data_IF_488729023102
#
_entry.id   IF_488729023102
#
_cell.length_a   1.000
_cell.length_b   1.000
_cell.length_c   1.000
_cell.angle_alpha   90.00
_cell.angle_beta   90.00
_cell.angle_gamma   90.00
#
_symmetry.space_group_name_H-M   'P 1'
#
loop_
_entity.id
_entity.type
_entity.pdbx_description
1 polymer ?
#
# COMPACT_ATOMS: atom_id res chain seq x y z
N UNK A 1 -6.04 33.90 -5.31
CA UNK A 1 -6.61 32.22 -6.45
C UNK A 1 -7.49 31.81 -6.14
N UNK A 2 -8.88 32.09 -7.17
CA UNK A 2 -9.72 30.89 -6.45
C UNK A 2 -9.12 29.38 -6.52
N UNK A 3 -9.49 28.41 -5.31
CA UNK A 3 -9.39 27.33 -5.91
C UNK A 3 -10.32 26.33 -6.25
N UNK A 4 -10.30 26.33 -7.01
CA UNK A 4 -10.99 25.46 -8.23
C UNK A 4 -11.57 23.68 -7.10
N UNK A 5 -13.29 24.24 -7.15
CA UNK A 5 -13.98 22.60 -5.98
C UNK A 5 -13.85 21.75 -6.68
N UNK A 6 -13.33 20.85 -6.14
CA UNK A 6 -12.64 19.88 -6.28
C UNK A 6 -14.04 18.82 -6.74
N UNK A 7 -14.56 18.30 -7.89
CA UNK A 7 -15.36 17.30 -8.06
C UNK A 7 -15.45 16.08 -6.46
N UNK A 8 -16.86 15.61 -6.80
CA UNK A 8 -16.99 14.54 -5.80
C UNK A 8 -16.02 13.47 -6.18
N UNK A 9 -15.67 12.52 -5.09
CA UNK A 9 -14.24 11.67 -5.50
C UNK A 9 -12.89 12.47 -6.05
N UNK A 10 -13.05 13.71 -6.51
CA UNK A 10 -11.29 13.81 -7.01
C UNK A 10 -10.46 14.17 -5.95
N UNK A 11 -9.50 14.09 -5.89
CA UNK A 11 -8.29 14.08 -5.30
C UNK A 11 -7.55 15.45 -5.22
N UNK A 12 -7.23 16.10 -4.16
CA UNK A 12 -6.23 17.26 -4.17
C UNK A 12 -4.81 16.90 -4.43
N UNK A 13 -4.19 17.82 -4.25
CA UNK A 13 -2.41 17.57 -4.08
C UNK A 13 -2.02 17.16 -2.72
N UNK A 14 -1.60 16.40 -2.78
CA UNK A 14 -0.96 15.39 -1.23
C UNK A 14 -0.42 16.90 -0.38
N UNK A 15 -1.22 17.16 0.75
CA UNK A 15 -0.83 18.16 1.84
C UNK A 15 0.88 18.65 2.19
N UNK A 16 1.13 19.58 2.08
CA UNK A 16 3.08 19.74 2.79
C UNK A 16 2.47 19.51 3.86
N UNK A 17 1.84 19.31 4.94
CA UNK A 17 1.81 19.69 6.33
C UNK A 17 1.36 18.02 6.90
N UNK A 18 1.35 16.90 6.11
CA UNK A 18 0.72 15.82 6.78
C UNK A 18 0.96 15.26 7.91
N UNK A 19 0.24 14.56 8.73
CA UNK A 19 0.20 13.92 10.26
C UNK A 19 1.72 13.17 10.05
N UNK A 20 2.35 12.95 11.17
CA UNK A 20 3.76 12.29 11.75
C UNK A 20 3.63 11.42 11.36
N UNK A 21 3.90 10.31 10.78
CA UNK A 21 4.33 9.07 10.65
C UNK A 21 5.09 8.13 11.45
N UNK A 22 4.84 7.17 12.57
CA UNK A 22 6.14 6.45 13.06
C UNK A 22 7.45 6.35 12.12
N UNK A 23 6.83 5.80 10.88
CA UNK A 23 7.89 5.17 10.00
C UNK A 23 9.12 6.14 9.56
N UNK A 24 8.67 7.52 9.48
CA UNK A 24 9.55 8.57 9.87
C UNK A 24 10.07 9.22 10.65
N UNK A 25 10.55 8.59 11.23
CA UNK A 25 10.94 8.89 12.60
C UNK A 25 12.63 8.29 12.15
N UNK A 26 12.86 7.86 11.78
CA UNK A 26 14.34 7.78 11.61
C UNK A 26 14.68 8.01 9.94
N UNK A 27 14.36 9.37 9.60
CA UNK A 27 14.11 9.45 8.26
C UNK A 27 15.56 9.64 7.22
N UNK A 28 15.79 9.25 6.17
CA UNK A 28 17.11 8.82 5.09
C UNK A 28 17.73 10.42 5.04
N UNK A 29 18.77 10.43 5.96
CA UNK A 29 19.35 11.94 5.41
C UNK A 29 19.77 12.33 4.27
N UNK A 30 20.02 11.31 3.34
CA UNK A 30 20.10 11.51 1.99
C UNK A 30 18.96 11.81 1.32
N UNK A 31 17.93 11.60 1.65
CA UNK A 31 16.47 11.80 0.86
C UNK A 31 16.15 13.03 1.32
N UNK A 32 16.18 13.45 2.50
CA UNK A 32 15.26 14.50 3.09
C UNK A 32 15.34 15.85 2.00
N UNK A 33 14.67 16.46 1.21
CA UNK A 33 14.56 17.64 0.46
C UNK A 33 15.63 17.55 -0.47
N UNK A 34 15.96 15.96 -1.05
CA UNK A 34 16.40 15.69 -2.19
C UNK A 34 16.09 15.83 -3.52
N UNK A 35 17.40 16.23 -4.23
CA UNK A 35 17.22 17.12 -6.15
C UNK A 35 18.73 16.57 -6.34
N UNK A 36 18.19 15.29 -7.23
CA UNK A 36 19.78 14.89 -8.15
C UNK A 36 20.18 16.18 -9.04
N UNK A 37 19.67 16.92 -9.14
CA UNK A 37 19.84 18.10 -9.81
C UNK A 37 19.14 19.15 -9.41
N UNK A 38 19.88 20.47 -9.30
CA UNK A 38 19.35 21.77 -8.72
C UNK A 38 18.11 21.89 -9.44
N UNK A 39 18.39 22.49 -10.60
CA UNK A 39 17.45 22.75 -12.13
C UNK A 39 16.73 21.60 -12.21
N UNK A 40 15.28 21.85 -12.34
CA UNK A 40 14.61 20.93 -12.88
C UNK A 40 15.04 20.59 -14.15
N UNK A 41 15.47 19.37 -14.66
CA UNK A 41 15.43 18.20 -16.06
C UNK A 41 14.61 19.28 -17.30
N UNK A 42 14.88 19.86 -17.95
CA UNK A 42 13.85 20.08 -19.12
C UNK A 42 13.31 19.03 -19.86
N UNK A 43 13.76 17.86 -20.49
CA UNK A 43 13.20 16.62 -20.66
C UNK A 43 13.92 15.58 -20.07
N UNK A 44 13.41 14.39 -20.31
CA UNK A 44 13.32 13.26 -20.02
C UNK A 44 13.13 11.98 -20.58
N UNK A 45 13.38 10.79 -20.73
CA UNK A 45 12.98 9.80 -21.60
C UNK A 45 11.49 9.01 -20.90
N UNK A 46 11.84 9.21 -19.74
CA UNK A 46 10.27 8.71 -18.52
C UNK A 46 10.47 9.26 -17.46
N UNK A 47 8.91 9.95 -17.22
CA UNK A 47 8.93 10.73 -16.11
C UNK A 47 7.58 9.84 -15.06
N UNK A 48 8.26 9.20 -14.15
CA UNK A 48 7.21 8.64 -12.99
C UNK A 48 7.16 9.60 -11.88
N UNK A 49 6.02 9.18 -11.39
CA UNK A 49 4.81 10.58 -10.71
C UNK A 49 4.73 9.27 -9.36
N UNK A 50 5.38 9.61 -8.12
CA UNK A 50 5.78 9.51 -6.75
C UNK A 50 6.55 8.53 -6.75
N UNK A 51 6.89 8.28 -5.51
CA UNK A 51 8.19 7.84 -5.49
C UNK A 51 7.46 6.38 -3.76
N UNK A 52 6.55 6.24 -3.94
CA UNK A 52 6.17 5.08 -3.30
C UNK A 52 6.97 4.23 -3.36
N UNK A 53 6.32 3.02 -2.69
CA UNK A 53 7.07 1.68 -3.37
C UNK A 53 6.45 1.13 -4.69
N UNK A 54 5.66 1.51 -5.37
CA UNK A 54 5.35 1.58 -6.78
C UNK A 54 6.49 1.65 -7.76
N UNK A 55 6.15 3.25 -7.51
CA UNK A 55 7.02 4.24 -8.42
C UNK A 55 8.46 3.66 -8.45
N UNK A 56 9.20 3.85 -6.84
CA UNK A 56 10.27 3.23 -6.67
C UNK A 56 10.61 1.72 -6.96
N UNK A 57 9.73 1.08 -6.96
CA UNK A 57 9.80 -0.24 -7.95
C UNK A 57 10.07 -0.14 -9.58
N UNK A 58 9.07 0.76 -9.97
CA UNK A 58 9.30 0.91 -11.51
C UNK A 58 10.81 1.45 -12.19
N UNK A 59 11.45 2.17 -10.92
CA UNK A 59 12.24 2.95 -11.30
C UNK A 59 13.66 1.45 -10.97
N UNK A 60 13.75 0.47 -10.21
CA UNK A 60 14.76 -0.28 -9.72
C UNK A 60 14.56 -1.48 -11.04
N UNK A 61 13.02 -1.52 -11.93
CA UNK A 61 13.22 -2.33 -13.02
C UNK A 61 13.71 -1.94 -13.73
N UNK A 62 13.60 -0.76 -14.29
CA UNK A 62 13.59 0.09 -15.64
C UNK A 62 15.17 0.06 -15.71
N UNK A 63 15.92 0.39 -14.36
CA UNK A 63 17.35 0.41 -14.27
C UNK A 63 17.86 -0.87 -14.49
N UNK A 64 17.19 -1.91 -14.05
CA UNK A 64 17.72 -3.38 -14.40
C UNK A 64 17.75 -3.92 -15.86
N UNK A 65 16.68 -3.45 -16.51
CA UNK A 65 17.01 -3.85 -17.24
C UNK A 65 18.04 -3.18 -19.04
N UNK A 66 18.21 -4.08 -19.96
CA UNK A 66 19.36 -3.57 -21.00
C UNK A 66 18.63 -2.43 -21.82
N UNK A 67 17.87 -2.91 -22.18
CA UNK A 67 17.06 -1.06 -22.60
C UNK A 67 16.63 -0.02 -21.96
N UNK A 68 16.15 -0.29 -21.03
CA UNK A 68 15.73 0.43 -19.78
C UNK A 68 16.90 1.26 -18.95
N UNK A 69 17.85 0.79 -19.14
CA UNK A 69 18.85 1.76 -18.17
C UNK A 69 19.52 2.59 -19.12
N UNK A 70 19.40 2.60 -20.37
CA UNK A 70 19.84 3.95 -21.10
C UNK A 70 18.76 4.57 -21.00
N UNK A 71 17.20 4.76 -20.46
CA UNK A 71 16.61 6.04 -20.43
C UNK A 71 17.06 7.13 -19.17
N UNK A 72 16.70 8.23 -19.78
CA UNK A 72 17.06 9.35 -18.49
C UNK A 72 15.60 9.16 -18.13
N UNK A 73 15.34 8.79 -16.24
CA UNK A 73 14.54 8.76 -15.33
C UNK A 73 14.31 9.58 -14.60
N UNK A 74 13.58 11.28 -14.75
CA UNK A 74 12.80 11.67 -13.99
C UNK A 74 11.69 10.73 -13.00
N UNK A 75 12.25 10.68 -11.14
CA UNK A 75 11.20 10.57 -10.64
C UNK A 75 10.88 11.47 -9.85
N UNK A 76 9.25 12.46 -9.86
CA UNK A 76 8.48 13.42 -8.92
C UNK A 76 8.09 12.59 -8.07
N UNK A 77 8.42 13.69 -6.80
CA UNK A 77 7.56 13.22 -5.49
C UNK A 77 7.10 14.81 -5.21
N UNK A 78 5.80 15.00 -4.73
CA UNK A 78 5.10 16.31 -3.94
C UNK A 78 6.05 16.19 -2.81
N UNK A 79 5.87 15.57 -2.19
CA UNK A 79 6.81 15.85 -0.63
C UNK A 79 8.40 15.16 -0.44
N UNK A 80 8.62 14.33 0.57
CA UNK A 80 9.63 14.11 0.85
C UNK A 80 9.53 12.76 0.31
N UNK A 81 10.66 12.10 0.15
CA UNK A 81 10.47 10.75 -0.74
C UNK A 81 9.73 9.62 0.30
N UNK A 82 8.62 8.86 -0.37
CA UNK A 82 8.15 8.08 0.37
C UNK A 82 7.14 8.13 1.53
N UNK A 83 6.74 9.53 1.48
CA UNK A 83 5.67 10.43 2.14
C UNK A 83 4.35 10.21 2.46
N UNK A 84 3.95 9.40 1.32
CA UNK A 84 2.81 8.65 0.80
C UNK A 84 2.24 7.28 1.34
N UNK A 85 1.44 6.62 1.23
CA UNK A 85 0.79 5.33 1.82
C UNK A 85 1.49 4.69 2.06
N UNK A 86 2.85 4.27 1.08
CA UNK A 86 3.96 3.20 1.76
C UNK A 86 4.51 4.03 2.86
N UNK A 87 5.36 4.59 3.46
CA UNK A 87 5.47 5.39 4.42
C UNK A 87 4.51 5.60 5.66
N UNK A 88 2.94 5.30 5.42
CA UNK A 88 2.31 5.67 6.40
C UNK A 88 1.13 4.72 6.51
N UNK A 89 1.14 3.53 5.77
CA UNK A 89 0.66 1.79 6.01
C UNK A 89 1.32 1.32 7.57
N UNK A 90 0.64 0.57 8.29
CA UNK A 90 1.19 -0.83 9.72
C UNK A 90 2.42 -1.49 9.26
N UNK A 91 2.95 -1.72 8.12
CA UNK A 91 4.40 -2.50 8.10
C UNK A 91 4.12 -3.81 7.73
N UNK A 92 2.66 -3.97 7.04
CA UNK A 92 2.41 -5.51 6.76
C UNK A 92 2.00 -5.77 5.47
N UNK A 93 3.17 -7.15 4.96
CA UNK A 93 2.87 -7.21 3.95
C UNK A 93 2.44 -8.93 4.09
N UNK A 94 1.68 -9.17 3.31
CA UNK A 94 0.33 -10.34 3.24
C UNK A 94 -0.28 -10.31 2.21
N UNK A 95 0.23 -11.40 1.52
CA UNK A 95 -0.66 -11.77 0.53
C UNK A 95 -2.21 -12.48 0.71
N UNK A 96 -3.02 -12.29 -0.15
CA UNK A 96 -4.46 -12.96 0.50
C UNK A 96 -4.54 -14.27 -0.35
N UNK A 97 -3.92 -15.54 0.40
CA UNK A 97 -4.08 -16.83 -0.30
C UNK A 97 -5.51 -17.43 -0.36
N UNK A 98 -6.70 -17.51 0.08
CA UNK A 98 -7.61 -17.77 0.64
C UNK A 98 -8.95 -17.12 -0.23
N UNK A 99 -8.71 -16.03 -0.06
CA UNK A 99 -9.93 -15.00 -0.58
C UNK A 99 -9.75 -14.11 -1.74
N UNK A 100 -8.68 -15.16 -2.58
CA UNK A 100 -8.47 -13.95 -3.76
C UNK A 100 -8.53 -15.11 -5.07
N UNK A 101 -8.67 -14.73 -6.42
CA UNK A 101 -9.30 -15.56 -7.61
C UNK A 101 -7.56 -15.93 -7.79
N UNK A 102 -7.73 -17.54 -7.98
CA UNK A 102 -5.83 -18.11 -8.16
C UNK A 102 -4.73 -17.43 -8.99
N UNK A 103 -5.34 -16.32 -9.81
CA UNK A 103 -3.92 -15.37 -10.52
C UNK A 103 -3.79 -14.29 -9.95
N UNK A 104 -4.54 -13.77 -9.24
CA UNK A 104 -4.04 -12.84 -8.13
C UNK A 104 -3.55 -13.34 -7.25
N UNK A 105 -3.65 -14.21 -6.21
CA UNK A 105 -3.31 -14.94 -5.36
C UNK A 105 -2.21 -15.49 -5.67
N UNK A 106 -1.55 -15.96 -6.96
CA UNK A 106 0.14 -16.43 -7.05
C UNK A 106 0.89 -14.81 -8.17
N UNK A 107 -0.05 -14.26 -7.85
CA UNK A 107 0.65 -12.53 -8.30
C UNK A 107 1.33 -12.50 -6.83
N UNK A 108 0.61 -11.82 -6.16
CA UNK A 108 0.41 -11.25 -4.51
C UNK A 108 1.47 -12.32 -4.27
N UNK A 109 1.60 -13.74 -3.99
CA UNK A 109 2.71 -14.23 -3.52
C UNK A 109 4.11 -14.45 -4.51
N UNK A 110 4.18 -14.01 -5.61
CA UNK A 110 5.22 -13.89 -6.57
C UNK A 110 5.64 -12.56 -5.58
N UNK A 111 5.17 -11.32 -5.92
CA UNK A 111 5.37 -10.33 -4.93
C UNK A 111 5.97 -10.02 -3.76
N UNK A 112 5.43 -10.77 -3.07
CA UNK A 112 5.51 -11.06 -1.44
C UNK A 112 7.61 -11.79 -1.65
N UNK A 113 7.64 -12.89 -2.27
CA UNK A 113 8.75 -13.41 -2.12
C UNK A 113 10.05 -12.50 -3.23
N UNK A 114 9.50 -11.86 -4.34
CA UNK A 114 10.64 -10.79 -4.86
C UNK A 114 11.08 -10.15 -3.67
N UNK A 115 10.09 -9.51 -2.94
CA UNK A 115 9.90 -8.29 -1.78
C UNK A 115 11.23 -9.36 -1.06
N UNK A 116 10.65 -10.20 -0.19
CA UNK A 116 11.62 -11.52 0.69
C UNK A 116 13.08 -11.77 0.05
N UNK A 117 13.51 -11.97 -1.06
CA UNK A 117 14.51 -12.53 -1.46
C UNK A 117 15.24 -11.04 -2.08
N UNK A 118 14.25 -9.58 -2.17
CA UNK A 118 15.52 -8.70 -2.35
C UNK A 118 15.86 -7.97 -0.99
N UNK A 119 15.32 -7.99 0.05
CA UNK A 119 15.43 -8.09 1.24
C UNK A 119 16.59 -8.31 1.95
N UNK A 120 16.49 -9.79 1.68
CA UNK A 120 17.61 -11.23 2.27
C UNK A 120 19.01 -10.99 1.29
N UNK A 121 18.79 -10.99 0.01
CA UNK A 121 20.23 -11.08 -0.95
C UNK A 121 20.84 -9.54 -0.66
N UNK A 122 20.20 -8.55 -0.34
CA UNK A 122 21.30 -6.93 -0.34
C UNK A 122 21.04 -6.27 1.67
N UNK A 123 20.85 -8.02 2.23
CA UNK A 123 20.66 -7.41 3.84
C UNK A 123 20.21 -6.37 4.30
N UNK A 124 19.12 -6.18 3.46
CA UNK A 124 18.10 -4.25 3.97
C UNK A 124 17.41 -4.10 5.41
N UNK A 125 18.05 -3.31 6.13
CA UNK A 125 17.80 -2.99 7.28
C UNK A 125 16.48 -2.45 7.54
N UNK A 126 15.36 -3.10 6.90
CA UNK A 126 14.51 -2.44 7.02
C UNK A 126 13.20 -3.68 8.30
N UNK A 127 13.91 -4.33 8.86
CA UNK A 127 13.49 -4.99 10.30
C UNK A 127 12.42 -5.87 9.42
N UNK A 128 12.72 -6.87 8.29
CA UNK A 128 11.70 -7.70 7.89
C UNK A 128 11.83 -8.93 8.67
N UNK A 129 10.13 -9.27 9.01
CA UNK A 129 10.24 -10.76 9.70
C UNK A 129 9.14 -11.19 9.11
N UNK A 130 9.88 -12.60 8.48
CA UNK A 130 8.61 -13.67 7.91
C UNK A 130 7.74 -14.39 8.75
N UNK A 131 6.51 -14.08 9.15
CA UNK A 131 5.38 -14.21 9.91
C UNK A 131 4.53 -15.34 9.25
N UNK A 132 3.34 -16.00 9.98
CA UNK A 132 2.11 -16.53 9.97
C UNK A 132 1.09 -15.23 10.38
N UNK A 133 -0.37 -15.22 9.57
CA UNK A 133 -1.09 -14.25 10.19
C UNK A 133 -2.19 -14.95 10.21
N UNK A 134 -2.91 -14.87 11.45
CA UNK A 134 -4.17 -15.13 11.93
C UNK A 134 -5.16 -13.94 11.86
N UNK A 135 -5.90 -14.81 10.95
CA UNK A 135 -7.71 -13.79 10.54
C UNK A 135 -8.30 -14.14 11.24
N UNK A 136 -8.48 -13.62 12.48
CA UNK A 136 -9.00 -13.34 13.88
C UNK A 136 -11.04 -12.74 13.17
N UNK A 137 -11.68 -13.82 13.13
CA UNK A 137 -13.26 -13.54 13.22
C UNK A 137 -13.80 -13.43 14.45
N UNK A 138 -14.44 -12.35 15.00
CA UNK A 138 -15.09 -12.27 16.24
C UNK A 138 -16.49 -12.97 16.49
N UNK A 139 -17.41 -12.39 14.90
CA UNK A 139 -18.78 -12.55 14.40
C UNK A 139 -18.54 -14.38 13.97
N UNK A 140 -19.60 -14.71 14.64
CA UNK A 140 -19.89 -16.48 14.07
C UNK A 140 -19.65 -16.58 12.88
N UNK A 141 -21.12 -16.09 12.48
CA UNK A 141 -21.79 -15.68 11.02
C UNK A 141 -20.63 -15.38 9.92
N UNK A 142 -19.69 -14.46 9.79
CA UNK A 142 -19.40 -14.40 9.10
C UNK A 142 -17.55 -14.94 9.09
N UNK A 143 -17.81 -15.85 10.20
CA UNK A 143 -16.69 -16.86 10.09
C UNK A 143 -16.98 -18.29 9.25
N UNK A 144 -18.13 -18.55 9.68
CA UNK A 144 -19.03 -19.76 9.10
C UNK A 144 -19.20 -19.52 7.48
N UNK A 145 -19.46 -18.18 7.07
CA UNK A 145 -19.65 -17.85 5.70
C UNK A 145 -18.15 -18.26 4.90
N UNK A 146 -17.07 -17.39 5.78
CA UNK A 146 -15.86 -17.68 5.36
C UNK A 146 -15.50 -19.15 5.06
N UNK A 147 -15.53 -19.88 6.02
CA UNK A 147 -14.93 -20.95 6.02
C UNK A 147 -15.68 -21.91 4.72
N UNK A 148 -16.86 -21.71 4.75
CA UNK A 148 -17.91 -22.06 3.19
C UNK A 148 -17.10 -21.61 1.71
N UNK A 149 -16.68 -20.30 1.98
CA UNK A 149 -15.95 -20.08 0.69
C UNK A 149 -14.51 -20.38 0.39
N UNK A 150 -13.92 -20.48 1.76
CA UNK A 150 -12.48 -21.11 1.90
C UNK A 150 -12.65 -22.36 1.32
N UNK A 151 -13.58 -23.74 1.62
CA UNK A 151 -14.15 -24.90 1.47
C UNK A 151 -14.33 -25.01 -0.29
N UNK A 152 -14.86 -24.71 -0.54
CA UNK A 152 -15.21 -24.08 -2.27
C UNK A 152 -14.26 -23.70 -2.96
N UNK A 153 -13.14 -23.18 -2.35
CA UNK A 153 -11.46 -22.43 -2.74
C UNK A 153 -10.58 -23.80 -3.18
N UNK A 154 -10.90 -24.41 -1.65
CA UNK A 154 -10.10 -25.96 -1.67
C UNK A 154 -9.94 -26.75 -2.97
N UNK A 155 -11.65 -26.88 -3.47
CA UNK A 155 -12.27 -27.47 -4.29
C UNK A 155 -11.66 -27.24 -5.64
N UNK A 156 -11.21 -26.18 -5.86
CA UNK A 156 -10.86 -25.46 -7.27
C UNK A 156 -9.07 -25.72 -6.80
N UNK A 157 -8.45 -24.83 -5.95
CA UNK A 157 -6.84 -25.02 -5.90
C UNK A 157 -6.58 -25.44 -4.30
N UNK A 158 -6.70 -27.39 -4.37
CA UNK A 158 -6.10 -27.92 -2.90
C UNK A 158 -4.82 -27.52 -2.68
N UNK A 159 -4.10 -27.37 -3.11
CA UNK A 159 -2.74 -26.49 -2.78
C UNK A 159 -2.35 -25.79 -1.68
N UNK A 160 -3.75 -24.68 -1.22
CA UNK A 160 -3.94 -23.65 -0.46
C UNK A 160 -4.11 -24.04 0.79
N UNK A 161 -4.40 -25.48 0.96
CA UNK A 161 -4.60 -26.25 1.96
C UNK A 161 -3.02 -26.25 3.22
N UNK A 162 -1.94 -26.24 2.25
CA UNK A 162 -0.82 -26.34 3.22
C UNK A 162 -0.10 -24.66 3.40
N UNK A 163 -0.95 -23.65 2.65
CA UNK A 163 -0.39 -22.47 3.33
C UNK A 163 -1.59 -21.68 4.35
N UNK A 164 -2.98 -22.14 4.43
CA UNK A 164 -3.82 -21.89 5.41
C UNK A 164 -4.35 -23.05 6.03
N UNK A 165 -4.80 -22.41 7.39
CA UNK A 165 -5.54 -23.92 8.48
C UNK A 165 -6.63 -22.74 9.09
N UNK A 166 -7.94 -24.04 9.00
CA UNK A 166 -9.12 -22.82 9.95
C UNK A 166 -8.55 -23.46 11.49
N UNK A 167 -8.88 -22.35 11.93
CA UNK A 167 -8.79 -22.19 13.58
C UNK A 167 -10.45 -22.66 14.29
N UNK A 168 -11.09 -23.33 14.70
CA UNK A 168 -12.14 -22.97 15.54
C UNK A 168 -12.22 -23.50 17.19
N UNK A 169 -13.14 -22.81 17.35
CA UNK A 169 -12.69 -23.25 18.97
C UNK A 169 -12.41 -24.39 19.62
N UNK A 170 -12.48 -25.69 19.17
CA UNK A 170 -12.33 -27.23 19.36
C UNK A 170 -10.63 -27.50 18.85
N UNK A 171 -10.12 -26.18 18.07
CA UNK A 171 -9.13 -26.40 17.61
C UNK A 171 -7.93 -26.67 18.94
N UNK A 172 -6.95 -27.71 19.10
CA UNK A 172 -5.90 -27.45 19.90
C UNK A 172 -4.82 -27.47 20.08
N UNK A 173 -4.22 -27.44 18.13
CA UNK A 173 -3.22 -27.00 18.08
C UNK A 173 -3.25 -26.45 16.83
N UNK A 174 -2.57 -25.42 16.55
CA UNK A 174 -2.62 -24.03 17.76
C UNK A 174 -4.31 -24.09 18.11
N UNK A 175 -4.78 -23.77 18.98
CA UNK A 175 -6.03 -23.46 20.06
C UNK A 175 -5.65 -21.65 19.11
N UNK A 176 -7.35 -21.34 19.58
CA UNK A 176 -7.39 -19.54 19.63
C UNK A 176 -6.69 -18.81 20.62
N UNK A 177 -6.20 -19.80 22.14
CA UNK A 177 -5.62 -19.11 23.05
C UNK A 177 -4.24 -19.13 22.53
N UNK A 178 -3.60 -20.06 22.00
CA UNK A 178 -1.78 -20.19 21.17
C UNK A 178 -1.48 -18.58 20.37
N UNK A 179 -2.80 -18.80 20.14
CA UNK A 179 -3.17 -17.37 18.78
C UNK A 179 -3.49 -16.33 19.62
N UNK A 180 -3.47 -15.92 20.81
CA UNK A 180 -3.59 -14.63 21.79
C UNK A 180 -5.11 -14.02 21.47
N UNK A 181 -5.76 -14.85 20.79
CA UNK A 181 -7.19 -14.55 20.66
C UNK A 181 -8.32 -15.62 20.68
N UNK A 182 -8.20 -15.84 21.95
CA UNK A 182 -9.16 -16.86 23.12
C UNK A 182 -10.88 -16.46 22.92
N UNK A 183 -11.42 -15.44 22.81
CA UNK A 183 -12.94 -14.42 22.38
C UNK A 183 -12.85 -14.95 21.14
N UNK A 184 -11.95 -15.39 19.91
CA UNK A 184 -12.86 -15.23 18.22
C UNK A 184 -13.61 -16.14 18.23
N UNK A 185 -14.67 -16.14 17.31
CA UNK A 185 -15.36 -17.30 16.96
C UNK A 185 -14.51 -18.34 16.26
N UNK A 186 -13.28 -17.78 15.44
CA UNK A 186 -12.43 -18.74 15.05
C UNK A 186 -11.63 -17.65 14.56
N UNK A 187 -10.47 -18.69 13.60
CA UNK A 187 -9.53 -17.75 12.48
C UNK A 187 -8.88 -18.84 11.57
N UNK A 188 -8.72 -17.96 10.90
CA UNK A 188 -7.74 -18.14 8.95
C UNK A 188 -5.86 -18.32 9.80
N UNK A 189 -5.60 -19.11 10.07
CA UNK A 189 -4.10 -19.18 10.12
C UNK A 189 -3.44 -19.31 8.91
N UNK A 190 -2.59 -18.38 7.86
CA UNK A 190 -1.85 -17.99 7.02
C UNK A 190 -0.34 -17.80 6.78
N UNK A 191 0.19 -19.38 6.42
CA UNK A 191 1.61 -18.37 5.93
C UNK A 191 1.85 -17.85 5.12
N UNK A 192 3.21 -17.14 5.34
CA UNK A 192 4.10 -15.87 4.11
C UNK A 192 3.00 -14.60 4.64
N UNK A 193 3.34 -14.30 5.50
CA UNK A 193 3.11 -12.92 5.57
C UNK A 193 4.49 -12.20 6.27
N UNK A 194 4.35 -11.41 6.40
CA UNK A 194 5.84 -10.48 7.16
C UNK A 194 5.32 -8.99 7.66
N UNK A 195 6.26 -8.74 8.67
CA UNK A 195 6.34 -7.07 9.03
C UNK A 195 7.53 -6.67 8.39
N UNK A 196 7.56 -5.38 8.39
CA UNK A 196 8.54 -4.36 8.06
C UNK A 196 8.53 -3.54 8.23
N UNK A 197 9.95 -2.08 8.08
CA UNK A 197 9.80 -1.15 7.94
C UNK A 197 9.71 -0.75 6.51
N UNK A 198 8.51 -0.20 6.13
CA UNK A 198 8.20 0.06 5.12
C UNK A 198 8.84 1.61 4.13
N UNK A 199 9.19 2.50 5.08
CA UNK A 199 9.83 3.30 4.33
C UNK A 199 11.56 3.02 4.36
N UNK A 200 12.15 2.02 5.25
CA UNK A 200 13.59 1.84 5.27
C UNK A 200 13.74 1.28 3.87
N UNK A 201 13.06 0.36 3.48
CA UNK A 201 12.46 -0.52 2.19
C UNK A 201 13.20 0.45 0.98
N UNK A 202 12.05 1.31 0.77
CA UNK A 202 11.97 2.39 -0.51
C UNK A 202 13.29 3.27 -0.18
N UNK A 203 13.82 3.80 0.85
CA UNK A 203 14.54 4.44 0.86
C UNK A 203 15.78 3.85 0.56
N UNK A 204 16.23 2.86 1.02
CA UNK A 204 17.11 1.78 0.33
C UNK A 204 17.21 1.72 -0.83
N UNK A 205 16.21 1.21 -1.69
CA UNK A 205 16.21 1.42 -3.01
C UNK A 205 16.40 2.20 -3.98
N UNK A 206 16.23 3.49 -3.44
CA UNK A 206 15.97 5.17 -4.16
C UNK A 206 17.68 5.49 -3.85
N UNK A 207 18.08 5.25 -2.36
CA UNK A 207 19.62 5.43 -2.19
C UNK A 207 20.43 4.27 -3.32
N UNK A 208 20.55 3.38 -3.21
CA UNK A 208 20.69 2.16 -4.43
C UNK A 208 20.72 3.25 -6.10
N UNK A 209 19.72 3.42 -5.77
CA UNK A 209 19.96 4.20 -7.62
C UNK A 209 20.27 5.37 -7.76
N UNK A 210 20.02 6.18 -6.78
CA UNK A 210 20.82 7.75 -7.05
C UNK A 210 22.56 6.87 -6.55
N UNK A 211 22.80 6.35 -6.12
CA UNK A 211 24.71 5.94 -5.85
C UNK A 211 24.80 5.34 -7.48
N UNK A 212 23.80 4.67 -8.36
CA UNK A 212 24.07 4.38 -9.44
C UNK A 212 24.69 4.97 -10.53
N UNK A 213 24.03 5.93 -10.35
CA UNK A 213 24.37 6.87 -11.68
C UNK A 213 25.93 7.00 -11.80
N UNK A 214 25.95 6.95 -13.21
CA UNK A 214 27.79 7.03 -13.51
C UNK A 214 28.37 8.63 -14.07
N UNK A 215 27.49 9.45 -14.21
CA UNK A 215 27.18 11.20 -14.69
C UNK A 215 26.73 11.65 -13.68
N UNK A 216 26.79 12.54 -12.36
CA UNK A 216 26.15 13.73 -11.73
C UNK A 216 25.79 14.59 -12.16
N UNK A 217 26.25 15.13 -13.47
CA UNK A 217 26.02 15.93 -14.37
C UNK A 217 24.51 15.60 -15.22
N UNK A 218 24.93 14.14 -15.94
CA UNK A 218 23.52 13.69 -16.46
C UNK A 218 23.42 12.78 -16.35
N UNK A 219 22.49 12.52 -14.67
CA UNK A 219 22.01 11.16 -13.97
C UNK A 219 21.44 10.24 -14.64
N UNK A 220 21.17 9.38 -15.25
CA UNK A 220 20.45 8.23 -15.55
C UNK A 220 18.88 8.18 -14.87
N UNK A 221 18.96 8.24 -13.37
CA UNK A 221 18.25 8.33 -12.44
C UNK A 221 18.40 10.00 -11.98
N UNK A 222 17.07 10.66 -11.77
CA UNK A 222 17.14 12.07 -11.10
C UNK A 222 15.68 11.72 -10.41
N UNK A 223 15.83 12.08 -8.84
CA UNK A 223 14.76 12.05 -7.57
C UNK A 223 14.49 13.36 -7.61
N UNK A 224 13.19 14.02 -7.61
CA UNK A 224 13.07 15.52 -7.61
C UNK A 224 11.86 15.61 -6.36
N UNK A 225 12.53 15.64 -5.20
CA UNK A 225 11.18 15.67 -4.09
C UNK A 225 10.94 17.05 -4.02
N UNK A 226 9.78 17.32 -2.80
CA UNK A 226 8.98 18.57 -2.81
C UNK A 226 8.60 19.47 -4.35
N UNK A 227 8.60 18.62 -5.38
CA UNK A 227 8.47 18.85 -6.45
C UNK A 227 6.75 18.13 -7.27
N UNK A 228 5.62 18.69 -6.85
CA UNK A 228 4.83 18.43 -7.49
C UNK A 228 4.47 17.98 -9.00
N UNK A 229 3.76 16.98 -9.54
CA UNK A 229 3.06 17.51 -10.89
C UNK A 229 2.04 18.14 -10.66
N UNK A 230 1.70 19.29 -11.25
CA UNK A 230 0.45 19.75 -11.15
C UNK A 230 -0.48 19.59 -12.37
N UNK A 231 -0.22 19.16 -13.46
CA UNK A 231 -1.11 19.03 -14.90
C UNK A 231 0.14 18.40 -15.49
N UNK A 232 -0.80 17.49 -16.43
CA UNK A 232 -0.45 16.92 -17.39
C UNK A 232 -0.61 17.41 -18.64
N UNK A 233 0.21 18.05 -19.84
CA UNK A 233 -0.70 18.29 -21.50
C UNK A 233 -0.03 17.26 -22.43
N UNK A 234 -0.71 17.12 -23.27
CA UNK A 234 -0.63 16.46 -24.41
C UNK A 234 0.00 17.34 -25.46
N UNK A 235 0.40 17.28 -26.25
CA UNK A 235 1.61 18.55 -27.13
C UNK A 235 1.61 17.69 -28.70
N UNK A 236 0.96 16.14 -29.00
CA UNK A 236 0.69 15.80 -29.84
C UNK A 236 1.88 14.83 -30.16
N UNK A 237 1.36 13.70 -31.11
CA UNK A 237 2.75 12.67 -31.14
C UNK A 237 3.12 11.92 -30.05
N UNK A 238 2.16 11.43 -29.26
CA UNK A 238 2.59 11.08 -28.06
C UNK A 238 3.71 11.56 -26.87
N UNK A 239 3.64 12.95 -27.38
CA UNK A 239 4.28 13.89 -26.48
C UNK A 239 3.52 14.22 -25.53
N UNK A 240 4.26 14.46 -24.18
CA UNK A 240 3.68 15.33 -22.86
C UNK A 240 5.04 16.35 -22.23
N UNK A 241 3.80 17.25 -21.48
CA UNK A 241 4.41 18.03 -20.65
C UNK A 241 4.12 18.08 -19.76
N UNK A 242 4.59 17.85 -18.36
CA UNK A 242 4.58 17.49 -17.13
C UNK A 242 4.82 19.25 -16.37
N UNK A 243 3.83 19.30 -15.69
CA UNK A 243 3.91 20.77 -15.12
C UNK A 243 4.40 20.86 -13.81
N UNK A 244 4.87 21.62 -13.32
CA UNK A 244 5.09 21.75 -11.85
C UNK A 244 5.11 23.06 -11.38
N UNK A 245 5.45 23.15 -10.03
CA UNK A 245 6.22 24.68 -9.27
C UNK A 245 7.33 24.95 -10.01
N UNK A 246 7.72 24.07 -10.53
CA UNK A 246 9.75 24.55 -10.11
C UNK A 246 10.41 24.52 -11.96
N UNK A 247 9.49 24.49 -12.79
CA UNK A 247 8.93 24.00 -14.43
C UNK A 247 8.34 23.20 -14.66
N UNK A 248 9.11 22.85 -16.00
CA UNK A 248 7.78 21.71 -16.71
C UNK A 248 8.93 20.76 -17.28
N UNK A 249 8.98 19.84 -17.80
CA UNK A 249 9.44 18.65 -18.37
C UNK A 249 8.56 18.29 -19.55
N UNK A 250 9.41 17.97 -20.33
CA UNK A 250 8.96 17.31 -21.35
C UNK A 250 9.59 15.87 -21.50
N UNK A 251 8.72 15.22 -22.12
CA UNK A 251 9.00 13.45 -22.13
C UNK A 251 7.98 12.86 -23.29
N UNK A 252 8.61 11.75 -23.62
CA UNK A 252 7.55 10.95 -24.22
C UNK A 252 6.68 9.47 -23.54
N UNK A 253 6.90 9.59 -22.26
CA UNK A 253 6.51 8.70 -21.46
C UNK A 253 6.09 8.98 -20.01
N UNK A 254 4.50 9.22 -19.89
CA UNK A 254 4.38 9.38 -17.75
C UNK A 254 4.00 7.98 -17.38
N UNK A 255 4.26 7.58 -16.19
CA UNK A 255 3.87 6.39 -15.38
C UNK A 255 3.90 7.16 -14.15
N UNK A 256 1.99 6.89 -13.60
CA UNK A 256 1.61 8.08 -13.00
C UNK A 256 1.51 6.84 -12.12
N UNK A 257 2.34 6.76 -10.58
CA UNK A 257 1.98 6.08 -9.66
C UNK A 257 1.53 6.57 -8.17
N UNK A 258 0.87 7.53 -7.96
CA UNK A 258 -0.02 8.53 -7.27
C UNK A 258 -0.95 7.49 -6.41
N UNK A 259 -1.55 6.45 -7.20
CA UNK A 259 -2.41 5.74 -5.89
C UNK A 259 -3.69 6.63 -5.66
N UNK A 260 -3.99 7.10 -4.83
CA UNK A 260 -5.06 7.87 -4.06
C UNK A 260 -4.84 9.45 -4.88
N UNK A 261 -4.33 9.60 -5.23
CA UNK A 261 -4.04 11.29 -5.87
C UNK A 261 -4.11 10.68 -7.13
N UNK A 262 -3.98 9.58 -7.93
CA UNK A 262 -4.63 10.01 -9.51
C UNK A 262 -5.15 10.61 -10.16
N UNK A 263 -6.51 10.75 -9.40
CA UNK A 263 -7.68 11.73 -10.32
C UNK A 263 -7.51 13.53 -9.92
N UNK A 264 -6.75 13.87 -9.57
CA UNK A 264 -5.64 15.02 -9.75
C UNK A 264 -5.38 15.53 -10.94
N UNK A 265 -4.38 14.43 -11.42
CA UNK A 265 -3.91 14.45 -12.88
C UNK A 265 -4.51 14.21 -13.53
N UNK A 266 -5.27 13.28 -13.85
CA UNK A 266 -6.41 12.51 -14.47
C UNK A 266 -7.50 12.63 -13.93
N UNK A 267 -8.71 13.77 -14.11
CA UNK A 267 -9.52 14.24 -13.46
C UNK A 267 -11.14 12.66 -13.69
N UNK A 268 -10.93 12.20 -14.93
CA UNK A 268 -11.54 10.80 -15.20
C UNK A 268 -11.58 9.55 -14.58
N UNK A 269 -10.40 9.59 -13.29
CA UNK A 269 -10.30 8.62 -12.37
C UNK A 269 -11.03 8.58 -11.51
N UNK A 270 -12.08 9.49 -11.14
CA UNK A 270 -12.35 10.36 -10.19
C UNK A 270 -13.46 9.24 -9.59
N UNK A 271 -14.04 8.99 -10.56
CA UNK A 271 -14.99 7.24 -10.17
C UNK A 271 -14.80 6.05 -10.12
N UNK A 272 -13.17 5.80 -10.81
CA UNK A 272 -12.62 4.31 -10.39
C UNK A 272 -11.29 4.53 -9.35
N UNK A 273 -10.84 5.40 -9.16
CA UNK A 273 -9.86 5.54 -8.28
C UNK A 273 -10.41 6.44 -6.95
N UNK A 274 -10.70 6.09 -5.61
CA UNK A 274 -11.56 6.94 -5.31
C UNK A 274 -10.32 7.23 -3.53
N UNK A 275 -9.93 8.48 -3.45
CA UNK A 275 -9.11 8.77 -2.57
C UNK A 275 -9.98 8.17 -1.22
N UNK A 276 -9.30 7.53 -0.20
CA UNK A 276 -9.73 6.90 1.04
C UNK A 276 -8.61 7.29 2.02
N UNK A 277 -9.39 8.21 3.17
CA UNK A 277 -8.22 8.45 4.31
C UNK A 277 -7.83 7.39 5.55
N UNK A 278 -7.24 6.92 5.73
CA UNK A 278 -7.24 5.90 6.98
C UNK A 278 -6.57 6.09 8.16
N UNK A 279 -6.59 5.20 9.26
CA UNK A 279 -5.84 6.14 10.68
C UNK A 279 -4.83 5.19 11.34
N UNK A 280 -3.97 5.55 11.55
CA UNK A 280 -2.60 4.50 12.00
C UNK A 280 -2.47 4.78 13.69
N UNK A 281 -2.14 3.71 14.21
CA UNK A 281 -1.78 3.67 15.73
C UNK A 281 -0.35 2.94 15.97
N UNK A 282 0.85 3.82 16.61
CA UNK A 282 1.81 3.01 17.17
C UNK A 282 1.71 3.23 18.52
N UNK A 283 1.22 1.75 19.39
CA UNK A 283 0.77 1.44 20.52
C UNK A 283 2.09 1.05 21.05
N UNK A 284 2.37 2.16 22.50
CA UNK A 284 3.05 1.05 23.02
C UNK A 284 2.58 0.04 24.11
N UNK A 285 3.70 -1.09 23.74
CA UNK A 285 3.15 -2.73 24.42
C UNK A 285 3.25 -2.69 26.34
N UNK A 286 2.53 -2.84 26.63
CA UNK A 286 2.83 -3.28 27.71
C UNK A 286 3.93 -3.69 28.49
N UNK A 287 4.10 -2.95 29.77
CA UNK A 287 5.22 -3.05 30.54
C UNK A 287 5.88 -4.56 30.40
N UNK A 288 4.85 -5.43 30.95
CA UNK A 288 4.81 -7.10 30.84
C UNK A 288 5.23 -7.46 29.58
N UNK A 289 4.95 -7.22 28.23
CA UNK A 289 5.51 -7.91 26.91
C UNK A 289 6.56 -7.74 26.62
N UNK A 290 7.28 -8.33 26.87
CA UNK A 290 8.86 -8.65 26.19
C UNK A 290 9.51 -9.75 26.38
N UNK A 291 10.95 -9.74 25.44
CA UNK A 291 11.48 -10.89 25.13
C UNK A 291 11.98 -11.56 26.56
N UNK A 292 11.85 -12.77 26.56
CA UNK A 292 12.08 -13.38 27.80
C UNK A 292 10.92 -13.45 28.99
N UNK A 293 9.87 -12.99 28.85
CA UNK A 293 8.60 -12.84 30.02
C UNK A 293 7.66 -13.75 29.87
N UNK A 294 6.83 -13.95 30.74
CA UNK A 294 5.69 -14.85 30.72
C UNK A 294 4.37 -14.31 30.21
N UNK A 295 4.88 -12.78 29.18
CA UNK A 295 3.64 -12.21 28.45
C UNK A 295 5.18 -11.90 27.37
N UNK A 296 5.60 -12.71 26.56
CA UNK A 296 6.06 -12.41 25.02
C UNK A 296 5.64 -11.69 24.15
N UNK A 297 6.75 -11.22 23.06
CA UNK A 297 6.09 -10.38 21.70
C UNK A 297 5.47 -11.46 21.15
N UNK A 298 4.39 -10.87 20.28
CA UNK A 298 3.28 -11.71 19.44
C UNK A 298 4.76 -12.40 18.43
N UNK A 299 4.32 -13.50 17.86
CA UNK A 299 4.79 -14.88 16.70
C UNK A 299 3.77 -14.54 15.06
N UNK A 300 2.85 -13.60 15.61
CA UNK A 300 1.81 -14.19 14.67
C UNK A 300 1.53 -12.76 14.29
N UNK A 301 1.69 -12.24 12.83
CA UNK A 301 0.33 -10.41 12.71
C UNK A 301 -0.86 -11.26 12.29
N UNK A 302 -1.67 -9.70 12.71
CA UNK A 302 -3.43 -10.25 13.10
C UNK A 302 -4.13 -9.50 11.66
N UNK A 303 -5.15 -9.77 11.16
CA UNK A 303 -6.21 -9.35 10.57
C UNK A 303 -7.59 -9.41 11.90
N UNK A 304 -8.32 -8.58 11.57
CA UNK A 304 -9.58 -9.03 12.64
C UNK A 304 -10.55 -8.52 11.83
N UNK A 305 -11.72 -9.62 11.74
CA UNK A 305 -13.19 -9.20 10.72
C UNK A 305 -13.95 -8.93 11.81
N UNK A 306 -15.22 -7.98 11.91
CA UNK A 306 -16.07 -8.18 13.05
C UNK A 306 -16.24 -7.41 14.44
N UNK A 307 -15.10 -6.35 14.42
CA UNK A 307 -14.82 -5.90 15.53
C UNK A 307 -15.68 -4.55 16.03
N UNK A 308 -16.14 -4.59 17.29
CA UNK A 308 -16.90 -2.86 17.49
C UNK A 308 -18.18 -2.83 17.23
N UNK A 309 -18.67 -3.40 15.96
CA UNK A 309 -20.10 -2.86 15.50
C UNK A 309 -20.18 -4.67 14.49
N UNK A 310 -21.57 -4.71 14.72
CA UNK A 310 -22.37 -5.46 14.59
C UNK A 310 -21.83 -6.31 12.84
N UNK A 311 -21.56 -7.11 12.51
CA UNK A 311 -21.74 -8.02 11.42
C UNK A 311 -21.28 -7.00 10.48
N UNK A 312 -19.64 -6.54 10.37
CA UNK A 312 -19.13 -5.81 9.38
C UNK A 312 -17.91 -5.94 9.13
N UNK A 313 -17.11 -6.42 8.03
CA UNK A 313 -16.02 -6.05 7.92
C UNK A 313 -15.58 -5.35 7.82
N UNK A 314 -14.53 -5.15 9.06
CA UNK A 314 -13.16 -4.40 9.25
C UNK A 314 -11.97 -4.63 8.94
N UNK A 315 -11.25 -3.76 8.16
CA UNK A 315 -9.74 -3.78 8.16
C UNK A 315 -8.81 -3.80 9.23
N UNK A 316 -9.42 -3.97 10.36
CA UNK A 316 -8.67 -3.91 11.39
C UNK A 316 -7.22 -4.78 10.91
N UNK A 317 -5.85 -3.99 11.28
CA UNK A 317 -4.94 -5.32 11.34
C UNK A 317 -4.10 -5.03 12.07
N UNK A 318 -3.34 -6.07 12.65
CA UNK A 318 -2.29 -5.56 14.17
C UNK A 318 -0.43 -6.59 13.64
N UNK A 319 0.49 -5.67 13.75
CA UNK A 319 1.56 -6.18 13.36
C UNK A 319 2.85 -5.66 14.68
N UNK A 320 3.51 -6.38 15.55
CA UNK A 320 3.99 -6.35 16.22
C UNK A 320 5.91 -5.41 15.89
N UNK A 321 6.35 -4.51 15.99
CA UNK A 321 7.61 -4.41 15.46
C UNK A 321 8.33 -4.95 16.50
N UNK A 322 9.81 -5.55 16.11
CA UNK A 322 10.81 -6.59 16.37
C UNK A 322 11.19 -5.06 17.52
N UNK A 323 11.58 -6.08 19.31
CA UNK A 323 12.61 -5.67 19.63
C UNK A 323 14.05 -5.61 19.61
N UNK A 324 14.95 -4.46 19.79
CA UNK A 324 15.90 -4.47 19.73
C UNK A 324 17.53 -5.23 20.97
N UNK A 325 18.18 -4.88 20.85
CA UNK A 325 18.32 -5.93 22.03
C UNK A 325 18.52 -5.14 23.41
N UNK A 326 18.57 -3.86 22.88
CA UNK A 326 18.52 -2.70 24.81
C UNK A 326 17.10 -3.19 24.96
N UNK A 327 15.93 -3.64 24.19
CA UNK A 327 14.81 -4.13 24.39
C UNK A 327 13.68 -2.56 24.14
N UNK A 328 14.40 -1.64 23.46
CA UNK A 328 13.46 -0.36 22.74
C UNK A 328 12.74 -1.21 21.34
N UNK A 329 11.81 -0.72 20.92
CA UNK A 329 11.05 -0.89 19.74
C UNK A 329 9.64 -2.20 20.53
N UNK A 330 9.51 -2.96 19.78
CA UNK A 330 8.05 -3.61 19.97
C UNK A 330 6.95 -3.01 20.30
N UNK A 331 6.97 -1.62 19.82
CA UNK A 331 5.36 -1.06 19.30
C UNK A 331 4.34 -1.99 18.62
N UNK A 332 3.27 -2.00 19.06
CA UNK A 332 1.98 -2.51 18.42
C UNK A 332 1.57 -1.68 17.12
N UNK A 333 1.79 -1.86 15.92
CA UNK A 333 1.20 -1.26 14.81
C UNK A 333 0.13 -1.48 14.36
N UNK A 334 -1.25 -0.76 14.88
CA UNK A 334 -2.31 -0.86 14.93
C UNK A 334 -3.42 -0.06 14.09
N UNK A 335 -3.60 -0.21 13.27
CA UNK A 335 -4.07 0.39 11.51
C UNK A 335 -5.78 -0.39 12.00
N UNK A 336 -6.89 0.76 11.27
CA UNK A 336 -8.46 0.26 11.01
C UNK A 336 -9.50 1.23 11.31
N UNK A 337 -10.55 0.65 12.10
CA UNK A 337 -11.05 1.58 12.77
C UNK A 337 -12.10 3.03 11.70
N UNK A 338 -12.28 3.06 10.29
CA UNK A 338 -12.98 3.30 9.81
C UNK A 338 -14.09 3.31 9.78
N UNK A 339 -14.82 2.22 10.20
CA UNK A 339 -16.50 2.75 10.69
C UNK A 339 -16.35 3.53 11.63
N UNK A 340 -15.82 3.97 12.46
CA UNK A 340 -15.52 5.12 13.45
C UNK A 340 -15.03 6.36 13.00
N UNK A 341 -14.57 6.81 11.45
CA UNK A 341 -13.86 8.00 10.88
C UNK A 341 -15.33 8.24 10.04
N UNK A 342 -15.43 10.09 10.43
CA UNK A 342 -16.15 10.28 9.30
C UNK A 342 -16.17 10.34 7.81
N UNK A 343 -17.65 9.76 7.55
CA UNK A 343 -17.86 8.91 5.94
C UNK A 343 -16.58 7.98 5.83
N UNK A 344 -16.34 6.95 6.50
CA UNK A 344 -14.94 5.84 6.51
C UNK A 344 -14.15 6.70 6.10
N UNK A 345 -13.77 7.77 6.32
CA UNK A 345 -12.70 8.52 5.34
C UNK A 345 -12.74 8.70 3.74
N UNK A 346 -13.95 8.04 3.17
CA UNK A 346 -14.35 8.35 1.68
C UNK A 346 -14.28 9.32 1.44
N UNK A 347 -13.70 9.67 0.16
CA UNK A 347 -13.42 10.86 -0.79
C UNK A 347 -12.15 12.06 -0.05
N UNK A 348 -11.66 11.57 1.06
CA UNK A 348 -10.79 12.76 1.67
C UNK A 348 -9.32 12.69 1.35
N UNK A 349 -8.56 12.88 0.41
CA UNK A 349 -7.09 13.22 0.27
C UNK A 349 -6.03 14.20 1.11
N UNK A 350 -7.00 14.51 2.43
CA UNK A 350 -6.14 15.56 3.27
C UNK A 350 -5.70 14.46 4.54
N UNK A 351 -4.43 14.50 4.42
CA UNK A 351 -3.60 13.64 5.53
C UNK A 351 -3.16 14.63 6.31
N UNK A 352 -3.63 15.54 6.83
CA UNK A 352 -3.01 16.68 7.64
C UNK A 352 -3.50 17.05 9.21
N UNK A 353 -4.66 15.88 9.05
CA UNK A 353 -5.22 15.65 10.19
C UNK A 353 -5.37 14.08 10.76
N UNK A 354 -5.73 13.79 12.54
CA UNK A 354 -6.38 12.18 12.05
C UNK A 354 -7.67 12.23 12.61
N UNK A 355 -8.37 11.55 13.01
CA UNK A 355 -10.05 11.13 13.00
C UNK A 355 -9.93 10.74 14.81
N UNK A 356 -10.34 11.76 14.87
CA UNK A 356 -10.05 11.56 16.59
C UNK A 356 -10.78 9.83 16.92
N UNK A 357 -12.10 9.87 16.93
CA UNK A 357 -12.84 8.67 17.07
C UNK A 357 -12.63 7.61 16.78
N UNK A 358 -11.79 7.58 15.55
CA UNK A 358 -11.31 6.37 14.77
C UNK A 358 -10.15 5.79 15.78
N UNK A 359 -8.96 7.11 15.89
CA UNK A 359 -7.96 7.22 16.73
C UNK A 359 -8.26 6.29 18.34
N UNK A 360 -9.17 7.02 19.17
CA UNK A 360 -9.62 6.40 20.06
C UNK A 360 -10.15 5.11 20.14
N UNK A 361 -10.46 4.92 18.96
CA UNK A 361 -11.04 3.25 18.66
C UNK A 361 -9.60 2.45 18.72
N UNK A 362 -8.56 2.71 18.13
CA UNK A 362 -7.36 2.11 17.97
C UNK A 362 -6.87 2.11 19.19
N UNK A 363 -6.63 2.83 20.07
CA UNK A 363 -6.07 2.79 21.24
C UNK A 363 -6.54 1.58 22.26
N UNK A 364 -7.94 1.36 21.99
CA UNK A 364 -8.74 0.78 23.06
C UNK A 364 -9.52 -0.64 22.69
N UNK A 365 -9.62 -0.63 20.92
CA UNK A 365 -10.26 -1.92 21.02
C UNK A 365 -9.44 -3.06 20.85
N UNK A 366 -7.87 -2.60 20.67
CA UNK A 366 -6.66 -3.90 20.94
C UNK A 366 -6.54 -5.03 21.68
N UNK A 367 -7.09 -4.32 23.21
CA UNK A 367 -7.67 -5.03 24.51
C UNK A 367 -9.23 -6.19 24.32
N UNK A 368 -9.45 -5.59 23.06
CA UNK A 368 -10.90 -6.62 23.24
C UNK A 368 -10.88 -7.60 21.75
N UNK A 369 -9.27 -7.88 21.31
CA UNK A 369 -9.40 -8.82 20.03
C UNK A 369 -8.30 -9.59 20.22
N UNK A 370 -7.12 -8.91 20.76
CA UNK A 370 -5.95 -9.65 21.46
C UNK A 370 -5.42 -9.92 22.72
N UNK A 371 -5.26 -11.16 23.11
CA UNK A 371 -4.87 -11.12 24.26
C UNK A 371 -3.12 -10.68 24.40
N UNK A 372 -2.70 -9.29 25.17
CA UNK A 372 -2.01 -8.90 25.25
C UNK A 372 -1.82 -8.59 26.57
N UNK A 373 -2.48 -9.25 27.76
CA UNK A 373 -2.48 -9.42 29.18
C UNK A 373 -2.11 -8.03 29.49
N UNK A 374 -3.06 -7.20 29.59
CA UNK A 374 -2.97 -5.46 29.87
C UNK A 374 -4.55 -5.44 30.43
N UNK A 375 -4.16 -4.52 31.95
CA UNK A 375 -5.28 -4.12 32.72
C UNK A 375 -5.67 -2.20 31.91
N UNK A 376 -5.14 -1.85 31.91
CA UNK A 376 -5.31 -0.66 31.37
C UNK A 376 -6.14 -0.89 30.29
N UNK A 377 -7.44 -0.04 29.84
CA UNK A 377 -8.28 -0.35 28.48
C UNK A 377 -7.75 1.15 27.92
N UNK A 378 -6.90 1.71 27.57
CA UNK A 378 -6.50 2.39 26.83
C UNK A 378 -4.88 2.12 26.39
N UNK A 379 -4.06 1.59 25.56
CA UNK A 379 -3.33 1.82 25.63
C UNK A 379 -2.71 3.31 25.13
N UNK A 380 -1.28 3.56 25.72
CA UNK A 380 -0.76 4.69 25.15
C UNK A 380 -0.02 5.18 23.53
N UNK A 381 -0.73 5.45 22.91
CA UNK A 381 0.12 5.62 21.15
C UNK A 381 1.30 6.63 21.37
N UNK A 382 2.10 6.02 20.81
CA UNK A 382 3.31 7.05 21.00
C UNK A 382 3.38 8.12 20.03
N UNK A 383 2.56 7.63 18.71
CA UNK A 383 2.60 7.87 17.33
C UNK A 383 1.05 7.60 16.87
N UNK A 384 0.35 9.03 16.44
CA UNK A 384 -0.85 8.43 15.70
C UNK A 384 -1.18 9.22 14.21
N UNK A 385 -1.66 8.93 13.21
CA UNK A 385 -1.60 9.18 11.72
C UNK A 385 -2.39 8.76 11.21
N UNK A 386 -2.75 9.57 10.27
CA UNK A 386 -3.55 9.28 9.05
C UNK A 386 -2.97 8.99 7.84
N UNK A 387 -3.27 8.15 6.40
CA UNK A 387 -2.59 8.12 5.56
C UNK A 387 -4.01 8.22 4.26
N UNK A 388 -3.32 8.67 2.92
CA UNK A 388 -4.11 8.01 1.71
C UNK A 388 -4.13 6.79 1.14
N UNK A 389 -4.73 6.57 1.21
CA UNK A 389 -5.00 4.78 -0.09
C UNK A 389 -5.87 5.39 -1.00
N UNK A 390 -5.98 4.74 -1.94
CA UNK A 390 -6.67 4.71 -3.59
C UNK A 390 -7.38 3.60 -3.73
N UNK A 391 -8.57 3.74 -3.31
CA UNK A 391 -9.39 2.97 -3.40
C UNK A 391 -10.28 2.82 -4.53
N UNK A 392 -10.16 1.49 -5.66
CA UNK A 392 -10.30 1.13 -7.07
C UNK A 392 -11.91 0.72 -6.74
N UNK A 393 -12.81 1.01 -7.53
CA UNK A 393 -14.02 0.84 -7.59
C UNK A 393 -14.70 -0.81 -7.58
N UNK A 394 -13.94 -1.43 -8.64
CA UNK A 394 -13.75 -2.99 -8.58
C UNK A 394 -12.53 -3.53 -7.67
N UNK A 395 -12.11 -3.23 -6.69
CA UNK A 395 -11.01 -3.76 -6.00
C UNK A 395 -9.76 -4.11 -5.72
N UNK A 396 -9.67 -3.44 -7.45
CA UNK A 396 -8.19 -4.16 -8.20
C UNK A 396 -7.55 -2.85 -8.45
N UNK A 397 -5.91 -2.93 -8.07
CA UNK A 397 -5.11 -2.38 -9.29
C UNK A 397 -5.24 -2.21 -10.42
N UNK A 398 -5.50 -0.66 -11.24
CA UNK A 398 -5.26 -0.44 -12.22
C UNK A 398 -4.09 -0.37 -12.84
N UNK A 399 -3.46 -1.01 -13.53
CA UNK A 399 -1.85 -1.14 -14.50
C UNK A 399 -2.12 -1.21 -16.40
N UNK A 400 -1.65 -0.08 -16.47
CA UNK A 400 -1.48 -0.23 -18.08
C UNK A 400 -1.15 0.92 -18.78
N UNK A 401 -1.69 1.54 -20.21
CA UNK A 401 -1.51 2.35 -20.78
C UNK A 401 -2.77 3.14 -20.82
N UNK A 402 -2.59 4.70 -20.46
CA UNK A 402 -4.04 5.21 -20.66
C UNK A 402 -4.22 5.42 -22.07
N UNK A 403 -4.87 5.10 -22.71
CA UNK A 403 -5.10 5.04 -24.34
C UNK A 403 -6.12 6.21 -24.65
N UNK A 404 -6.53 6.99 -25.45
CA UNK A 404 -7.32 7.92 -25.37
C UNK A 404 -8.51 7.15 -25.79
N UNK A 405 -8.77 6.21 -26.43
CA UNK A 405 -9.94 5.53 -26.38
C UNK A 405 -10.52 5.01 -25.00
N UNK A 406 -10.17 4.46 -23.96
CA UNK A 406 -10.26 4.53 -22.75
C UNK A 406 -11.37 5.89 -22.25
N UNK A 407 -11.40 7.03 -22.98
CA UNK A 407 -11.64 7.90 -22.47
C UNK A 407 -11.27 8.76 -20.93
N UNK A 408 -10.41 8.25 -20.35
CA UNK A 408 -10.00 8.68 -18.85
C UNK A 408 -9.28 9.65 -19.09
N UNK A 409 -8.77 10.32 -20.31
CA UNK A 409 -8.00 11.78 -20.27
C UNK A 409 -6.53 11.85 -20.80
N UNK A 410 -6.77 9.99 -21.10
CA UNK A 410 -5.17 9.85 -21.26
C UNK A 410 -4.83 9.58 -23.01
N UNK A 411 -3.45 9.27 -23.10
CA UNK A 411 -3.06 9.20 -24.59
C UNK A 411 -1.94 8.37 -24.72
N UNK A 412 -0.84 8.08 -25.98
CA UNK A 412 -0.18 7.37 -26.34
C UNK A 412 0.90 7.95 -25.08
N UNK A 413 1.74 6.67 -24.51
CA UNK A 413 2.73 7.23 -23.74
C UNK A 413 2.33 7.51 -22.45
N UNK A 414 1.58 7.57 -21.92
CA UNK A 414 0.40 7.72 -20.61
C UNK A 414 0.47 6.59 -19.82
N UNK A 415 0.96 5.48 -18.54
CA UNK A 415 0.72 5.07 -18.17
C UNK A 415 -0.02 5.33 -16.46
N UNK A 416 -0.68 4.03 -16.18
CA UNK A 416 -1.28 4.31 -14.88
C UNK A 416 -0.95 2.68 -14.01
N UNK A 417 -0.32 2.98 -12.75
CA UNK A 417 0.05 1.89 -11.55
C UNK A 417 -0.74 2.14 -10.47
N UNK A 418 -2.07 1.96 -10.12
CA UNK A 418 -2.82 2.97 -8.99
C UNK A 418 -3.96 1.99 -8.65
N UNK A 419 -4.59 3.08 -7.27
CA UNK A 419 -6.18 1.66 -6.82
C UNK A 419 -5.71 0.37 -5.91
N UNK A 420 -4.67 0.47 -5.00
CA UNK A 420 -4.38 -0.79 -4.86
C UNK A 420 -5.45 -0.23 -3.63
N UNK A 421 -6.43 0.02 -3.16
CA UNK A 421 -7.20 -0.24 -2.23
C UNK A 421 -7.08 -0.95 -0.41
N UNK A 422 -6.27 -0.45 -0.58
CA UNK A 422 -5.61 -0.78 1.06
C UNK A 422 -4.50 -1.78 1.04
N UNK A 423 -4.44 -2.49 0.02
CA UNK A 423 -3.78 -3.39 -0.50
C UNK A 423 -2.68 -3.79 -0.88
N UNK A 424 -1.49 -2.27 -1.13
CA UNK A 424 -0.76 -2.31 -1.63
C UNK A 424 0.65 -2.95 -1.59
N UNK A 425 0.78 -3.55 -0.66
CA UNK A 425 2.00 -3.67 -0.03
C UNK A 425 2.51 -5.04 -0.24
N UNK A 426 1.60 -6.44 -0.70
CA UNK A 426 1.49 -7.43 -1.50
C UNK A 426 1.52 -7.23 -2.94
N UNK A 427 1.43 -6.12 -3.70
CA UNK A 427 0.87 -5.62 -5.12
C UNK A 427 1.78 -4.88 -5.87
N UNK A 428 1.99 -3.87 -5.21
CA UNK A 428 2.54 -2.76 -5.55
C UNK A 428 3.90 -2.83 -6.40
N UNK A 429 4.75 -3.60 -5.61
CA UNK A 429 6.20 -4.34 -6.52
C UNK A 429 6.31 -4.69 -7.68
N UNK A 430 5.50 -5.55 -8.04
CA UNK A 430 5.66 -6.26 -9.57
C UNK A 430 4.60 -6.08 -10.23
N UNK A 431 3.61 -4.62 -9.59
CA UNK A 431 2.91 -4.04 -10.87
C UNK A 431 3.92 -2.41 -11.24
N UNK A 432 4.24 -2.11 -10.21
CA UNK A 432 6.01 -1.50 -10.79
C UNK A 432 6.81 -1.79 -11.98
N UNK A 433 7.22 -2.89 -11.95
CA UNK A 433 7.72 -4.24 -12.93
C UNK A 433 6.85 -4.03 -14.07
N UNK A 434 5.28 -4.87 -14.00
CA UNK A 434 4.90 -4.75 -15.39
C UNK A 434 4.29 -3.70 -15.87
N UNK A 435 4.42 -2.20 -15.43
CA UNK A 435 4.25 -1.22 -16.00
C UNK A 435 5.62 -1.05 -16.78
N UNK A 436 6.66 -1.39 -16.29
CA UNK A 436 8.03 -1.13 -16.77
C UNK A 436 7.76 -1.95 -18.28
N UNK A 437 7.55 -3.29 -17.85
CA UNK A 437 7.30 -3.80 -18.85
C UNK A 437 7.00 -3.93 -20.42
N UNK A 438 5.76 -2.91 -19.75
CA UNK A 438 4.56 -2.47 -21.12
C UNK A 438 4.88 -0.99 -21.40
N UNK A 439 6.04 -0.34 -20.63
CA UNK A 439 6.59 0.85 -21.26
C UNK A 439 7.99 0.46 -22.05
N UNK A 440 8.59 -0.36 -21.83
CA UNK A 440 9.57 -1.90 -22.70
C UNK A 440 9.06 -1.86 -23.95
N UNK A 441 7.58 -1.76 -23.99
CA UNK A 441 7.37 -2.62 -25.48
C UNK A 441 6.70 -3.98 -25.28
N UNK A 442 6.80 -4.76 -24.27
CA UNK A 442 6.58 -5.75 -23.58
C UNK A 442 5.04 -6.06 -24.07
N UNK A 443 4.26 -7.34 -24.22
CA UNK A 443 2.55 -7.41 -24.24
C UNK A 443 2.41 -8.38 -23.67
N UNK A 444 0.78 -9.24 -23.83
CA UNK A 444 0.38 -10.27 -23.33
C UNK A 444 1.08 -10.77 -22.35
N UNK A 445 1.08 -11.77 -22.55
CA UNK A 445 2.12 -13.01 -21.16
C UNK A 445 3.53 -12.72 -21.10
N UNK A 446 3.88 -11.81 -21.80
CA UNK A 446 5.22 -11.27 -21.96
C UNK A 446 5.25 -10.42 -20.44
N UNK A 447 4.46 -9.95 -20.14
CA UNK A 447 3.93 -8.92 -18.55
C UNK A 447 3.34 -9.88 -17.90
N UNK A 448 3.77 -10.07 -16.71
CA UNK A 448 3.22 -10.61 -15.88
C UNK A 448 2.71 -9.69 -14.44
N UNK A 449 1.18 -10.16 -15.29
CA UNK A 449 0.06 -8.61 -14.09
C UNK A 449 -1.50 -9.99 -14.70
N UNK A 450 -1.97 -10.08 -13.37
CA UNK A 450 -3.10 -10.74 -13.51
C UNK A 450 -4.05 -8.89 -14.93
N UNK A 451 -4.69 -10.76 -15.34
CA UNK A 451 -5.35 -10.08 -16.87
C UNK A 451 -6.61 -9.15 -15.76
N UNK A 452 -7.04 -9.51 -14.41
CA UNK A 452 -8.19 -8.83 -13.84
C UNK A 452 -7.56 -7.11 -13.40
N UNK A 453 -6.21 -6.86 -13.68
CA UNK A 453 -5.61 -5.74 -13.11
C UNK A 453 -5.39 -5.02 -14.24
N UNK A 454 -5.17 -5.28 -15.53
CA UNK A 454 -5.07 -4.72 -16.96
C UNK A 454 -6.01 -3.53 -17.06
N UNK A 455 -5.66 -2.54 -17.36
CA UNK A 455 -6.56 -1.24 -17.87
C UNK A 455 -6.96 -1.92 -18.56
N UNK A 456 -8.49 -2.00 -19.41
CA UNK A 456 -9.27 -1.61 -20.99
C UNK A 456 -10.33 -1.33 -20.37
N UNK A 457 -10.72 -1.08 -22.40
CA UNK A 457 -12.23 -0.82 -22.10
C UNK A 457 -13.39 -0.98 -21.45
N UNK A 458 -13.52 -2.59 -21.50
CA UNK A 458 -14.39 -3.37 -20.80
C UNK A 458 -14.70 -3.56 -19.32
N UNK A 459 -13.35 -3.41 -18.70
CA UNK A 459 -13.01 -3.13 -17.96
C UNK A 459 -13.39 -1.84 -17.13
N UNK A 460 -13.14 -0.81 -17.50
CA UNK A 460 -13.61 0.79 -17.20
C UNK A 460 -15.09 0.51 -17.30
N UNK A 461 -15.72 -0.03 -18.15
CA UNK A 461 -17.29 -0.17 -18.44
C UNK A 461 -17.55 -0.82 -17.19
N UNK A 462 -17.11 -2.08 -16.83
CA UNK A 462 -18.02 -2.89 -16.04
C UNK A 462 -17.23 -2.34 -14.69
N UNK A 463 -16.89 -1.73 -13.82
CA UNK A 463 -16.11 -0.92 -12.97
C UNK A 463 -17.41 0.04 -12.62
N UNK A 464 -17.85 0.62 -13.75
CA UNK A 464 -18.89 1.80 -13.91
C UNK A 464 -20.10 1.38 -13.47
N UNK A 465 -20.45 0.02 -13.56
CA UNK A 465 -21.60 -0.56 -13.19
C UNK A 465 -21.92 -1.12 -12.12
N UNK A 466 -20.48 -1.39 -10.80
CA UNK A 466 -20.68 -1.29 -9.94
C UNK A 466 -20.91 -0.34 -9.19
N UNK A 467 -21.28 -0.50 -7.50
CA UNK A 467 -21.86 0.25 -6.77
C UNK A 467 -20.52 1.48 -6.86
N UNK A 468 -20.71 2.43 -6.19
CA UNK A 468 -19.67 3.45 -5.94
C UNK A 468 -18.94 3.11 -4.33
N UNK A 469 -17.66 3.41 -4.44
CA UNK A 469 -17.15 3.37 -3.33
C UNK A 469 -17.45 4.26 -2.60
N UNK A 470 -18.39 3.26 -1.34
CA UNK A 470 -19.20 4.02 -0.18
C UNK A 470 -18.36 4.10 0.92
N UNK A 471 -18.85 4.84 2.06
CA UNK A 471 -18.44 4.70 3.56
C UNK A 471 -19.37 2.61 3.85
N UNK A 472 -20.38 2.37 3.30
CA UNK A 472 -21.15 1.13 3.38
C UNK A 472 -20.13 0.02 2.33
N UNK A 473 -18.74 -0.62 2.62
CA UNK A 473 -18.54 -1.78 2.77
C UNK A 473 -19.57 -2.77 4.10
N UNK A 474 -20.36 -2.01 4.67
CA UNK A 474 -20.98 -2.06 5.58
C UNK A 474 -22.47 -2.34 5.47
N UNK A 475 -22.72 -3.14 3.67
CA UNK A 475 -23.80 -3.91 3.17
C UNK A 475 -23.28 -5.61 2.95
N UNK A 476 -23.20 -6.06 3.79
CA UNK A 476 -23.14 -7.60 3.10
C UNK A 476 -23.12 -8.20 4.01
#
# INVERSE_FOLDING_TARGET
MTVAKLALGQAGLPTPNSTKSFWHTQPSQTLLGHRTTKCLPAEADLVIVGSGLCGTSAAHFIRGDEAGRKLKVVMLEAREACWGATGRNGGHCQPVVYGSPPEIRAFEMRNYLHIKELVAKNEIPCEWRTLSVAHAYTNQELFEHRVTEFENALNQSPEISTLVSVIGKESTSPSLGDLRIPDASGAFLQKHAASLWPYKLVSWMLEKLLRENSDASSPEFNLQTNTAATHLQEVGGGSWIVHTPRGMIGTKRVLLTTNGYTSHLLPHFRDLIVPVRGEMSSLVPPPTMKPGSSNPPFDYSYGFVGIGQQNEPQDDYLIQRPYARNNAGGELMFGGGRSYAAHAGVGVSDDSSIDLPAAEYLRTAINTVVDIKSEQKELQASYEWSGIMGYSRDERPWVGEVTEDLGLGGGTGLWVSAGFTGHGMPNAFLSGKAAVDMILGKKGDEVDLPHAYRLSKDRVREARMLDEVHVAHTRG
#
